data_IF_703746963582
#
_entry.id   IF_703746963582
#
_cell.length_a   1.000
_cell.length_b   1.000
_cell.length_c   1.000
_cell.angle_alpha   90.00
_cell.angle_beta   90.00
_cell.angle_gamma   90.00
#
_symmetry.space_group_name_H-M   'P 1'
#
loop_
_entity.id
_entity.type
_entity.pdbx_description
1 polymer ?
#
# COMPACT_ATOMS: atom_id res chain seq x y z
N UNK A 1 8.80 21.89 11.69
CA UNK A 1 8.86 20.60 12.02
C UNK A 1 8.79 19.96 11.21
N UNK A 2 9.68 18.62 11.60
CA UNK A 2 9.36 17.57 10.50
C UNK A 2 7.63 16.24 11.09
N UNK A 3 6.65 16.92 10.66
CA UNK A 3 5.71 15.74 11.33
C UNK A 3 5.76 14.66 11.03
N UNK A 4 7.10 13.71 11.59
CA UNK A 4 7.16 12.13 11.73
C UNK A 4 5.64 11.50 12.16
N UNK A 5 5.51 10.37 11.71
CA UNK A 5 4.36 9.89 11.88
C UNK A 5 4.82 9.30 13.61
N UNK A 6 3.32 9.53 13.89
CA UNK A 6 3.25 9.37 15.21
C UNK A 6 3.21 7.89 15.81
N UNK A 7 3.46 7.70 16.91
CA UNK A 7 2.95 6.46 17.98
C UNK A 7 1.33 6.31 17.53
N UNK A 8 1.40 6.70 18.13
CA UNK A 8 -0.29 6.28 17.64
C UNK A 8 -1.20 5.83 16.72
N UNK A 9 0.16 6.82 15.97
CA UNK A 9 -0.88 6.40 13.77
C UNK A 9 -0.25 4.70 13.74
N UNK A 10 0.99 4.54 14.11
CA UNK A 10 1.40 2.97 13.76
C UNK A 10 1.15 2.11 15.14
N UNK A 11 0.40 2.47 16.39
CA UNK A 11 -0.22 1.41 16.68
C UNK A 11 -1.57 0.94 15.94
N UNK A 12 -2.30 2.20 15.66
CA UNK A 12 -3.50 1.91 15.15
C UNK A 12 -3.53 0.86 13.20
N UNK A 13 -1.87 1.46 12.88
CA UNK A 13 -1.81 0.52 11.58
C UNK A 13 -1.24 -1.16 12.79
N UNK A 14 -0.87 -1.23 13.23
CA UNK A 14 -0.31 -2.78 13.76
C UNK A 14 -1.87 -3.44 14.10
N UNK A 15 -2.84 -2.60 15.25
CA UNK A 15 -3.82 -3.19 15.30
C UNK A 15 -4.79 -3.69 14.02
N UNK A 16 -4.89 -2.57 12.89
CA UNK A 16 -5.38 -2.84 12.00
C UNK A 16 -5.08 -4.40 10.90
N UNK A 17 -3.53 -4.25 10.72
CA UNK A 17 -2.69 -5.07 10.14
C UNK A 17 -3.50 -6.38 11.25
N UNK A 18 -3.30 -6.77 12.48
CA UNK A 18 -3.59 -8.29 12.97
C UNK A 18 -5.16 -8.26 13.02
N UNK A 19 -5.94 -7.43 12.42
CA UNK A 19 -7.27 -7.48 12.20
C UNK A 19 -7.55 -8.37 10.78
N UNK A 20 -6.88 -7.55 9.99
CA UNK A 20 -6.96 -8.16 8.64
C UNK A 20 -6.19 -9.78 8.35
N UNK A 21 -5.55 -9.79 9.15
CA UNK A 21 -4.79 -10.99 9.18
C UNK A 21 -5.80 -12.63 9.91
N UNK A 22 -6.09 -12.12 10.62
CA UNK A 22 -6.91 -13.29 12.01
C UNK A 22 -8.22 -13.00 10.82
N UNK A 23 -8.63 -11.75 10.13
CA UNK A 23 -10.25 -12.09 9.14
C UNK A 23 -9.45 -13.26 7.80
N UNK A 24 -8.33 -12.90 7.38
CA UNK A 24 -7.79 -13.71 6.41
C UNK A 24 -7.80 -15.23 6.65
N UNK A 25 -7.01 -15.28 8.22
CA UNK A 25 -7.54 -16.92 8.41
C UNK A 25 -8.75 -17.65 8.71
N UNK A 26 -9.59 -16.68 8.70
CA UNK A 26 -11.10 -16.85 9.78
C UNK A 26 -11.62 -17.28 7.81
N UNK A 27 -11.47 -16.38 6.52
CA UNK A 27 -12.22 -16.51 5.52
C UNK A 27 -11.60 -17.60 4.66
N UNK A 28 -10.08 -17.94 5.48
CA UNK A 28 -9.29 -19.25 4.51
C UNK A 28 -10.03 -20.60 4.97
N UNK A 29 -10.45 -20.40 5.98
CA UNK A 29 -10.83 -21.64 6.93
C UNK A 29 -12.32 -22.29 6.12
N UNK A 30 -13.23 -21.38 5.81
CA UNK A 30 -14.29 -21.53 5.23
C UNK A 30 -13.76 -21.12 3.55
N UNK A 31 -12.97 -21.34 3.06
CA UNK A 31 -12.58 -21.44 1.50
C UNK A 31 -12.95 -20.07 0.79
N UNK A 32 -13.48 -18.97 1.59
CA UNK A 32 -14.12 -18.31 1.17
C UNK A 32 -13.13 -17.00 0.70
N UNK A 33 -12.53 -17.19 -0.71
CA UNK A 33 -11.30 -16.34 -1.70
C UNK A 33 -12.26 -14.90 -1.73
N UNK A 34 -13.09 -14.59 -1.81
CA UNK A 34 -13.66 -13.43 -2.47
C UNK A 34 -13.09 -12.39 -1.32
N UNK A 35 -14.09 -12.52 -0.17
CA UNK A 35 -13.54 -11.98 1.47
C UNK A 35 -12.00 -12.29 1.86
N UNK A 36 -11.47 -13.20 1.52
CA UNK A 36 -9.95 -13.21 1.78
C UNK A 36 -9.14 -12.24 0.67
N UNK A 37 -9.93 -11.89 -0.41
CA UNK A 37 -9.31 -11.13 -1.40
C UNK A 37 -9.22 -9.87 -0.91
N UNK A 38 -10.77 -9.30 -0.45
CA UNK A 38 -11.00 -7.89 0.12
C UNK A 38 -10.35 -7.72 1.09
N UNK A 39 -9.86 -8.58 2.29
CA UNK A 39 -8.67 -7.86 3.35
C UNK A 39 -7.80 -7.73 2.66
N UNK A 40 -6.67 -8.47 1.68
CA UNK A 40 -5.76 -8.59 0.97
C UNK A 40 -5.75 -7.10 0.61
N UNK A 41 -6.75 -6.81 -0.13
CA UNK A 41 -7.09 -5.37 -0.60
C UNK A 41 -6.86 -4.34 0.10
N UNK A 42 -7.64 -4.52 1.35
CA UNK A 42 -7.61 -3.75 2.75
C UNK A 42 -5.81 -3.23 3.29
N UNK A 43 -5.44 -4.64 3.03
CA UNK A 43 -4.09 -4.49 3.34
C UNK A 43 -3.64 -3.79 2.36
N UNK A 44 -3.59 -3.73 1.40
CA UNK A 44 -2.56 -2.79 0.54
C UNK A 44 -3.18 -1.61 0.53
N UNK A 45 -4.47 -1.00 0.65
CA UNK A 45 -4.78 0.20 1.12
C UNK A 45 -3.82 0.83 2.34
N UNK A 46 -4.47 0.00 3.52
CA UNK A 46 -3.17 0.61 4.86
C UNK A 46 -1.85 0.46 4.57
N UNK A 47 -1.21 -0.23 3.62
CA UNK A 47 0.20 0.31 3.15
C UNK A 47 0.48 1.65 2.53
N UNK A 48 -0.94 2.00 1.75
CA UNK A 48 -0.50 3.38 0.95
C UNK A 48 -0.79 4.48 1.83
N UNK A 49 -1.30 4.32 2.88
CA UNK A 49 -2.00 5.32 4.04
C UNK A 49 -0.36 5.47 4.89
N UNK A 50 0.14 3.78 5.20
CA UNK A 50 1.21 4.30 5.91
C UNK A 50 2.53 4.62 4.86
N UNK A 51 2.89 4.72 3.85
CA UNK A 51 2.86 5.40 2.69
C UNK A 51 3.19 6.69 2.99
N UNK A 52 2.28 7.69 2.76
CA UNK A 52 1.43 8.58 2.65
C UNK A 52 1.81 9.45 4.07
N UNK A 53 2.15 8.81 5.03
CA UNK A 53 2.32 9.19 6.08
C UNK A 53 3.89 9.56 6.51
N UNK A 54 4.07 8.73 5.61
CA UNK A 54 6.04 8.93 5.48
C UNK A 54 6.62 10.28 4.86
N UNK A 55 5.82 10.64 3.94
CA UNK A 55 5.37 11.85 2.93
C UNK A 55 5.52 13.21 4.14
N UNK A 56 6.95 14.15 3.83
CA UNK A 56 7.48 15.43 4.20
C UNK A 56 6.70 16.15 3.88
N UNK A 57 5.36 16.18 4.52
CA UNK A 57 4.88 16.88 4.78
C UNK A 57 5.15 17.81 6.16
N UNK A 58 6.24 19.39 6.19
CA UNK A 58 5.83 19.91 7.28
C UNK A 58 5.58 21.20 6.31
N UNK A 59 6.10 21.85 7.49
CA UNK A 59 4.92 23.28 7.06
C UNK A 59 6.08 24.27 5.93
N UNK A 60 7.23 23.72 5.14
CA UNK A 60 7.55 23.59 4.45
C UNK A 60 6.83 23.93 3.41
N UNK A 61 6.46 24.79 1.94
CA UNK A 61 5.49 24.91 1.07
C UNK A 61 6.15 23.74 -0.15
N UNK A 62 7.53 22.98 0.03
CA UNK A 62 8.10 21.98 -0.82
C UNK A 62 8.25 20.46 -0.23
N UNK A 63 7.66 19.47 -0.85
CA UNK A 63 7.39 18.57 -0.21
C UNK A 63 8.90 17.76 -0.48
N UNK A 64 9.92 17.15 0.19
CA UNK A 64 11.24 16.77 0.36
C UNK A 64 10.93 15.40 -1.08
N UNK A 65 12.23 14.76 -1.58
CA UNK A 65 12.31 13.60 -2.23
C UNK A 65 11.52 12.57 -2.05
N UNK A 66 11.08 11.47 -2.70
CA UNK A 66 10.36 10.46 -2.48
C UNK A 66 11.21 9.29 -1.82
N UNK A 67 10.90 9.31 -0.14
CA UNK A 67 11.64 8.24 0.82
C UNK A 67 11.54 6.71 0.33
N UNK A 68 12.65 6.12 1.08
CA UNK A 68 12.93 4.78 1.07
C UNK A 68 11.62 4.46 1.55
N UNK A 69 11.24 4.51 2.98
CA UNK A 69 9.50 4.20 3.94
C UNK A 69 8.68 4.45 2.60
N UNK A 70 8.62 5.76 1.99
CA UNK A 70 7.16 5.93 0.94
C UNK A 70 7.41 4.40 0.07
N UNK A 71 8.70 4.40 -0.60
CA UNK A 71 8.95 3.26 -1.99
C UNK A 71 8.91 1.74 -1.34
N UNK A 72 9.07 1.60 0.07
CA UNK A 72 8.80 -0.13 0.95
C UNK A 72 7.31 0.16 1.12
N UNK A 73 7.15 1.06 1.82
CA UNK A 73 5.29 0.91 1.95
C UNK A 73 4.51 0.84 0.38
N UNK A 74 4.46 1.30 -0.01
CA UNK A 74 3.97 1.19 -1.92
C UNK A 74 4.27 -0.28 -2.39
N UNK A 75 5.53 -0.34 -1.78
CA UNK A 75 6.05 -1.98 -2.74
C UNK A 75 5.12 -3.13 -2.06
N UNK A 76 4.81 -3.29 -0.62
CA UNK A 76 4.02 -3.78 -0.08
C UNK A 76 2.81 -4.04 -0.32
N UNK A 77 2.23 -2.42 -0.31
CA UNK A 77 0.71 -2.65 -1.36
C UNK A 77 0.73 -2.93 -2.60
N UNK A 78 1.63 -3.07 -3.21
CA UNK A 78 1.51 -3.54 -4.95
C UNK A 78 1.26 -5.40 -4.17
N UNK A 79 2.89 -6.09 -3.41
CA UNK A 79 2.57 -7.23 -3.19
C UNK A 79 1.14 -7.43 -2.72
N UNK A 80 0.48 -6.86 -1.81
CA UNK A 80 -0.97 -7.29 -1.18
C UNK A 80 -2.11 -7.31 -2.22
N UNK A 81 -1.73 -6.64 -3.47
CA UNK A 81 -2.84 -6.40 -4.24
C UNK A 81 -2.43 -7.44 -5.08
N UNK A 82 -1.42 -7.98 -5.83
CA UNK A 82 -0.93 -9.34 -6.57
C UNK A 82 -1.34 -10.20 -5.54
N UNK A 83 -1.62 -10.47 -4.19
CA UNK A 83 -2.11 -11.88 -3.32
C UNK A 83 -3.46 -11.43 -3.69
N UNK A 84 -4.16 -10.88 -3.40
CA UNK A 84 -5.31 -10.41 -4.32
C UNK A 84 -6.07 -10.86 -4.81
N UNK A 85 -5.45 -10.77 -6.41
CA UNK A 85 -5.71 -11.34 -7.40
C UNK A 85 -5.03 -12.37 -7.35
N UNK A 86 -4.26 -13.12 -7.32
CA UNK A 86 -4.13 -14.19 -7.17
C UNK A 86 -4.68 -15.22 -6.59
N UNK A 87 -5.41 -14.92 -5.01
CA UNK A 87 -6.63 -15.37 -4.87
C UNK A 87 -7.51 -15.73 -5.51
N UNK A 88 -8.25 -14.62 -6.18
CA UNK A 88 -9.21 -14.55 -6.95
C UNK A 88 -9.33 -15.29 -8.41
N UNK A 89 -7.88 -15.78 -8.50
CA UNK A 89 -7.08 -16.81 -9.63
C UNK A 89 -7.85 -15.99 -11.37
N UNK A 90 -9.20 -16.04 -11.84
CA UNK A 90 -9.84 -15.67 -12.48
C UNK A 90 -10.78 -14.58 -12.82
N UNK A 91 -10.72 -13.37 -13.53
CA UNK A 91 -11.49 -12.77 -13.73
C UNK A 91 -12.66 -12.65 -13.61
N UNK A 92 -13.06 -14.00 -14.52
CA UNK A 92 -14.33 -14.16 -14.56
C UNK A 92 -15.18 -14.85 -13.58
N UNK A 93 -14.62 -14.70 -12.54
CA UNK A 93 -15.16 -15.85 -11.30
C UNK A 93 -16.16 -14.64 -10.56
N UNK A 94 -14.84 -13.60 -10.26
CA UNK A 94 -15.27 -12.72 -9.55
C UNK A 94 -15.26 -11.13 -9.93
N UNK A 95 -15.92 -10.90 -10.91
CA UNK A 95 -15.51 -9.64 -11.66
C UNK A 95 -15.08 -8.17 -11.10
N UNK A 96 -16.33 -7.85 -10.20
CA UNK A 96 -16.12 -6.99 -9.73
C UNK A 96 -15.37 -6.76 -8.28
N UNK A 97 -14.96 -7.67 -7.54
CA UNK A 97 -13.74 -7.43 -6.87
C UNK A 97 -12.82 -7.63 -7.59
N UNK A 98 -12.03 -8.04 -8.66
CA UNK A 98 -10.97 -8.38 -9.29
C UNK A 98 -10.65 -6.67 -9.93
N UNK A 99 -12.11 -6.54 -10.50
CA UNK A 99 -11.74 -5.11 -11.35
C UNK A 99 -11.59 -3.78 -10.02
N UNK A 100 -12.11 -4.16 -8.94
CA UNK A 100 -11.93 -3.15 -7.93
C UNK A 100 -10.29 -3.41 -7.51
N UNK A 101 -9.64 -4.36 -7.19
CA UNK A 101 -8.25 -4.87 -6.79
C UNK A 101 -7.28 -4.50 -7.70
N UNK A 102 -7.64 -4.44 -9.12
CA UNK A 102 -7.14 -4.29 -10.14
C UNK A 102 -6.69 -2.36 -10.53
N UNK A 103 -7.39 -1.89 -9.99
CA UNK A 103 -7.73 -0.52 -10.19
C UNK A 103 -7.27 -0.06 -8.76
N UNK A 104 -7.27 -0.50 -7.38
CA UNK A 104 -6.28 -0.02 -6.60
C UNK A 104 -4.49 -0.29 -7.15
N UNK A 105 -4.35 -1.35 -7.82
CA UNK A 105 -2.89 -1.78 -7.88
C UNK A 105 -2.60 -0.55 -8.89
N UNK A 106 -3.59 -0.38 -10.08
CA UNK A 106 -3.15 0.62 -11.22
C UNK A 106 -2.91 2.07 -10.60
N UNK A 107 -3.67 2.39 -9.76
CA UNK A 107 -3.72 3.74 -9.34
C UNK A 107 -2.67 3.98 -8.32
N UNK A 108 -1.97 2.52 -7.62
CA UNK A 108 -0.61 2.40 -6.88
C UNK A 108 0.29 3.11 -7.67
N UNK A 109 0.22 1.90 -8.91
CA UNK A 109 1.54 2.46 -9.74
C UNK A 109 1.42 3.57 -10.66
N UNK A 110 0.79 4.51 -10.64
CA UNK A 110 0.25 5.41 -11.31
C UNK A 110 0.49 6.53 -10.15
N UNK A 111 0.21 6.46 -8.65
CA UNK A 111 0.80 7.38 -7.74
C UNK A 111 2.28 7.21 -7.23
N UNK A 112 2.85 6.06 -7.50
CA UNK A 112 4.28 5.96 -7.38
C UNK A 112 5.06 6.40 -8.25
N UNK A 113 4.67 6.46 -9.64
CA UNK A 113 5.56 6.78 -10.96
C UNK A 113 5.22 8.44 -11.24
N UNK A 114 4.05 9.00 -10.45
CA UNK A 114 3.89 10.66 -10.74
C UNK A 114 5.16 10.77 -9.06
N UNK A 115 5.08 10.53 -7.92
CA UNK A 115 6.15 10.27 -7.01
C UNK A 115 7.30 10.43 -7.58
N UNK A 116 7.98 9.79 -8.04
CA UNK A 116 9.24 9.46 -8.82
C UNK A 116 9.20 10.72 -9.87
N UNK A 117 8.53 10.73 -10.77
CA UNK A 117 8.73 11.76 -11.15
C UNK A 117 8.72 13.27 -10.87
N UNK A 118 8.00 13.50 -9.94
CA UNK A 118 7.92 14.99 -9.60
C UNK A 118 8.78 15.36 -8.65
N UNK A 119 9.08 14.02 -7.88
CA UNK A 119 10.23 14.01 -6.25
C UNK A 119 11.20 13.00 -6.51
N UNK A 120 11.86 12.90 -7.92
CA UNK A 120 12.68 11.90 -7.87
C UNK A 120 13.97 12.35 -6.62
N UNK A 121 13.96 10.63 -6.28
CA UNK A 121 15.42 10.59 -5.08
C UNK A 121 16.59 10.76 -5.83
N UNK A 122 17.11 12.10 -6.43
CA UNK A 122 18.32 12.36 -7.37
C UNK A 122 19.64 12.51 -5.98
N UNK A 123 19.35 12.87 -4.87
CA UNK A 123 20.74 12.58 -3.87
C UNK A 123 21.21 11.19 -3.62
N UNK A 124 19.86 10.36 -4.23
CA UNK A 124 20.55 8.80 -3.80
C UNK A 124 20.64 8.23 -5.40
N UNK A 125 20.76 8.29 -6.26
CA UNK A 125 20.92 7.96 -7.45
C UNK A 125 22.22 8.32 -7.94
N UNK A 126 22.26 9.80 -7.54
CA UNK A 126 23.78 10.08 -8.15
C UNK A 126 25.50 9.68 -7.19
N UNK A 127 24.93 9.08 -6.22
CA UNK A 127 26.38 8.28 -5.57
C UNK A 127 26.52 6.62 -5.94
N UNK A 128 26.14 6.41 -7.45
CA UNK A 128 26.22 5.10 -8.16
C UNK A 128 27.58 5.79 -9.23
N UNK A 129 28.35 6.81 -9.64
CA UNK A 129 28.91 7.07 -10.45
C UNK A 129 30.14 7.48 -9.89
#
# INVERSE_FOLDING_TARGET
AHRGVSSAEQDLWKKSFSSFERGIASFKSIEDTTNSALLLCNMGRLMRICAQAHCSSGNDERRGEFSPEEALYYNKAVDYYHKALKSLNKRETHQAVWDSVYWELSTTYFTMATLLQDYAPISRKAQEQ
#
